data_IF_120896534960
#
_entry.id   IF_120896534960
#
_cell.length_a   1.000
_cell.length_b   1.000
_cell.length_c   1.000
_cell.angle_alpha   90.00
_cell.angle_beta   90.00
_cell.angle_gamma   90.00
#
_symmetry.space_group_name_H-M   'P 1'
#
loop_
_entity.id
_entity.type
_entity.pdbx_description
1 polymer ?
#
# COMPACT_ATOMS: atom_id res chain seq x y z
N UNK A 1 55.80 55.46 26.95
CA UNK A 1 55.00 54.99 27.28
C UNK A 1 54.25 53.93 25.90
N UNK A 2 55.08 52.52 26.17
CA UNK A 2 53.74 51.70 25.17
C UNK A 2 52.77 51.47 25.42
N UNK A 3 51.65 51.95 25.11
CA UNK A 3 50.49 50.87 25.44
C UNK A 3 50.36 49.68 24.64
N UNK A 4 50.47 48.57 24.98
CA UNK A 4 50.54 47.47 24.61
C UNK A 4 48.92 46.55 24.15
N UNK A 5 48.22 47.16 22.89
CA UNK A 5 46.82 47.04 22.85
C UNK A 5 47.05 45.89 22.35
N UNK A 6 46.46 44.69 23.55
CA UNK A 6 46.24 43.34 23.68
C UNK A 6 44.86 43.43 22.41
N UNK A 7 44.64 42.96 21.48
CA UNK A 7 43.68 42.56 20.49
C UNK A 7 43.42 41.15 20.57
N UNK A 8 42.71 41.12 21.74
CA UNK A 8 42.05 40.12 21.85
C UNK A 8 41.18 39.23 20.62
N UNK A 9 41.77 39.00 19.82
CA UNK A 9 40.82 37.65 19.05
C UNK A 9 39.97 36.52 19.45
N UNK A 10 38.77 37.15 19.82
CA UNK A 10 37.60 36.72 20.14
C UNK A 10 37.19 35.34 18.76
N UNK A 11 37.38 34.22 18.88
CA UNK A 11 37.60 32.99 17.42
C UNK A 11 35.98 32.91 18.02
N UNK A 12 35.23 32.87 16.73
CA UNK A 12 34.06 32.58 16.74
C UNK A 12 33.93 31.15 16.28
N UNK A 13 33.70 30.38 17.08
CA UNK A 13 33.50 28.95 17.00
C UNK A 13 31.95 29.12 16.01
N UNK A 14 31.86 28.76 15.00
CA UNK A 14 30.35 28.65 14.67
C UNK A 14 31.06 27.09 14.99
N UNK A 15 29.62 26.58 15.50
CA UNK A 15 29.07 24.91 15.80
C UNK A 15 28.18 25.29 14.85
N UNK A 16 28.67 24.51 13.58
CA UNK A 16 27.54 24.02 12.51
C UNK A 16 27.20 22.94 13.05
N UNK A 17 25.20 23.34 13.52
CA UNK A 17 24.36 22.21 14.23
C UNK A 17 24.06 21.54 12.39
N UNK A 18 24.65 20.59 12.45
CA UNK A 18 23.97 19.65 11.47
C UNK A 18 22.72 18.69 11.95
N UNK A 19 21.61 19.68 12.03
CA UNK A 19 20.48 19.03 12.06
C UNK A 19 20.31 18.29 10.85
N UNK A 20 20.55 16.97 11.07
CA UNK A 20 20.23 15.94 10.23
C UNK A 20 18.52 16.05 10.35
N UNK A 21 18.15 16.22 9.07
CA UNK A 21 16.53 16.15 8.48
C UNK A 21 16.63 14.66 8.65
N UNK A 22 15.96 14.33 9.62
CA UNK A 22 15.69 13.10 9.66
C UNK A 22 14.34 12.81 8.55
N UNK A 23 14.61 12.04 7.01
CA UNK A 23 14.01 12.19 6.73
C UNK A 23 12.23 11.43 6.97
N UNK A 24 10.92 12.00 6.90
CA UNK A 24 9.87 11.58 7.51
C UNK A 24 10.24 9.51 6.56
N UNK A 25 9.85 9.00 7.50
CA UNK A 25 9.36 7.20 7.04
C UNK A 25 8.60 7.85 6.12
N UNK A 26 8.92 7.96 4.76
CA UNK A 26 7.84 7.62 3.93
C UNK A 26 6.48 7.06 4.17
N UNK A 27 5.22 7.02 4.57
CA UNK A 27 4.46 6.18 4.79
C UNK A 27 4.25 5.49 3.20
N UNK A 28 4.59 4.16 3.03
CA UNK A 28 4.07 3.45 1.84
C UNK A 28 2.93 3.61 0.99
N UNK A 29 2.18 4.43 0.36
CA UNK A 29 1.32 5.30 -0.26
C UNK A 29 0.68 3.53 -0.71
N UNK A 30 -0.74 3.48 -0.97
CA UNK A 30 -1.69 2.36 -1.20
C UNK A 30 -1.16 2.50 -2.82
N UNK A 31 -0.85 3.86 -3.74
CA UNK A 31 -1.33 4.07 -4.94
C UNK A 31 0.04 3.47 -5.63
N UNK A 32 -0.46 3.26 -6.87
CA UNK A 32 -0.09 2.51 -8.25
C UNK A 32 -0.38 0.82 -8.62
N UNK A 33 0.89 0.44 -9.38
CA UNK A 33 0.82 -0.93 -10.01
C UNK A 33 1.25 -1.44 -8.64
N UNK A 34 0.45 -2.76 -8.31
CA UNK A 34 1.09 -4.37 -7.44
C UNK A 34 0.90 -5.60 -8.16
N UNK A 35 1.93 -6.36 -8.30
CA UNK A 35 1.78 -7.50 -8.99
C UNK A 35 1.85 -8.51 -7.62
N UNK A 36 1.18 -9.59 -8.01
CA UNK A 36 1.45 -11.19 -6.88
C UNK A 36 0.12 -11.78 -7.54
N UNK A 37 0.23 -13.07 -6.31
CA UNK A 37 -0.61 -13.93 -6.81
C UNK A 37 -1.15 -14.40 -5.05
N UNK A 38 -1.72 -15.66 -5.56
CA UNK A 38 -2.41 -16.65 -4.12
C UNK A 38 -3.21 -17.45 -4.54
N UNK A 39 -4.41 -17.50 -3.52
CA UNK A 39 -5.45 -18.56 -3.39
C UNK A 39 -6.61 -18.14 -3.75
N UNK A 40 -7.84 -18.94 -4.49
CA UNK A 40 -9.43 -18.79 -4.46
C UNK A 40 -9.70 -19.83 -4.10
N UNK A 41 -10.49 -19.68 -2.91
CA UNK A 41 -11.24 -20.93 -2.44
C UNK A 41 -13.11 -20.41 -2.61
N UNK A 42 -13.49 -21.47 -3.58
CA UNK A 42 -14.89 -21.26 -3.64
C UNK A 42 -15.78 -22.11 -2.84
N UNK A 43 -16.87 -21.87 -2.69
CA UNK A 43 -18.40 -22.20 -1.85
C UNK A 43 -18.24 -23.55 -2.27
N UNK A 44 -17.72 -24.27 -2.90
CA UNK A 44 -18.00 -25.76 -3.66
C UNK A 44 -16.88 -26.34 -3.13
N UNK A 45 -15.70 -25.50 -2.36
CA UNK A 45 -14.67 -26.48 -1.64
C UNK A 45 -13.55 -26.31 -2.35
N UNK A 46 -13.35 -26.32 -3.72
CA UNK A 46 -12.61 -25.78 -4.71
C UNK A 46 -11.38 -25.07 -4.57
N UNK A 47 -10.19 -25.18 -4.57
CA UNK A 47 -9.38 -24.19 -5.01
C UNK A 47 -8.49 -24.00 -5.93
N UNK A 48 -8.51 -22.80 -6.45
CA UNK A 48 -7.55 -22.65 -8.06
C UNK A 48 -6.32 -21.10 -7.15
N UNK A 49 -4.92 -21.54 -7.53
CA UNK A 49 -4.18 -20.46 -8.14
C UNK A 49 -4.81 -19.35 -8.29
N UNK A 50 -4.08 -18.13 -8.33
CA UNK A 50 -4.60 -16.89 -8.89
C UNK A 50 -3.74 -15.92 -8.95
N UNK A 51 -3.31 -14.96 -9.95
CA UNK A 51 -1.97 -14.43 -10.12
C UNK A 51 -2.87 -13.04 -10.42
N UNK A 52 -2.58 -12.09 -10.04
CA UNK A 52 -3.38 -10.55 -10.07
C UNK A 52 -2.36 -9.44 -10.62
N UNK A 53 -3.09 -8.49 -10.84
CA UNK A 53 -2.13 -7.18 -11.33
C UNK A 53 -3.37 -6.31 -10.69
N UNK A 54 -2.88 -5.13 -9.88
CA UNK A 54 -4.13 -3.95 -9.18
C UNK A 54 -3.20 -2.76 -9.38
N UNK A 55 -4.11 -2.19 -9.55
CA UNK A 55 -3.97 -0.92 -9.96
C UNK A 55 -4.73 0.14 -9.08
N UNK A 56 -3.70 0.74 -8.17
CA UNK A 56 -4.89 1.44 -7.10
C UNK A 56 -4.54 3.03 -7.60
N UNK A 57 -5.36 3.88 -7.85
CA UNK A 57 -5.34 5.68 -7.66
C UNK A 57 -6.19 5.85 -6.41
N UNK A 58 -5.39 7.37 -6.13
CA UNK A 58 -6.36 7.76 -5.23
C UNK A 58 -7.23 8.68 -5.50
N UNK A 59 -8.23 8.38 -4.66
CA UNK A 59 -9.72 8.81 -4.68
C UNK A 59 -10.02 10.30 -3.85
N UNK A 60 -9.42 10.42 -2.73
CA UNK A 60 -9.30 11.28 -1.30
C UNK A 60 -8.11 11.26 -0.69
N UNK A 61 -7.99 12.00 0.43
CA UNK A 61 -7.04 11.62 1.13
C UNK A 61 -6.93 10.56 1.88
N UNK A 62 -8.28 9.96 1.92
CA UNK A 62 -8.44 8.63 2.78
C UNK A 62 -9.39 7.03 1.83
N UNK A 63 -9.49 7.41 0.86
CA UNK A 63 -9.73 6.46 -0.48
C UNK A 63 -8.91 6.43 -1.58
N UNK A 64 -9.13 4.82 -1.81
CA UNK A 64 -8.52 4.42 -3.25
C UNK A 64 -9.65 3.92 -4.22
N UNK A 65 -9.29 3.84 -5.23
CA UNK A 65 -9.99 2.83 -6.19
C UNK A 65 -9.11 1.79 -6.72
N UNK A 66 -9.40 0.81 -6.94
CA UNK A 66 -8.47 -0.48 -7.49
C UNK A 66 -9.05 -1.04 -8.57
N UNK A 67 -8.83 -1.56 -9.51
CA UNK A 67 -8.55 -2.00 -10.95
C UNK A 67 -8.12 -2.82 -10.32
N UNK A 68 -8.15 -4.21 -10.26
CA UNK A 68 -7.73 -5.91 -10.74
C UNK A 68 -7.91 -6.41 -11.72
N UNK A 69 -7.04 -7.42 -12.14
CA UNK A 69 -6.96 -8.53 -13.31
C UNK A 69 -6.44 -9.85 -12.80
N UNK A 70 -7.20 -10.12 -12.27
CA UNK A 70 -6.62 -11.84 -12.35
C UNK A 70 -6.95 -13.10 -13.33
N UNK A 71 -5.67 -14.19 -13.19
CA UNK A 71 -5.84 -15.01 -13.83
C UNK A 71 -5.70 -16.21 -12.99
N UNK A 72 -6.49 -17.35 -13.45
CA UNK A 72 -6.25 -18.58 -12.83
C UNK A 72 -6.44 -19.69 -13.69
N UNK A 73 -5.91 -21.07 -13.42
CA UNK A 73 -6.42 -22.00 -14.77
C UNK A 73 -8.01 -21.89 -15.31
N UNK A 74 -8.71 -21.49 -14.97
CA UNK A 74 -10.03 -21.80 -15.45
C UNK A 74 -10.77 -20.43 -15.82
N UNK A 75 -10.17 -19.34 -15.71
CA UNK A 75 -10.52 -18.03 -15.87
C UNK A 75 -9.95 -17.23 -15.85
N UNK A 76 -9.71 -15.74 -16.59
CA UNK A 76 -9.17 -14.44 -16.52
C UNK A 76 -10.29 -13.42 -15.94
N UNK A 77 -10.25 -12.81 -14.95
CA UNK A 77 -11.04 -12.13 -14.25
C UNK A 77 -11.18 -10.31 -14.49
N UNK A 78 -11.43 -9.41 -14.54
CA UNK A 78 -11.44 -8.29 -14.21
C UNK A 78 -12.43 -7.68 -12.80
N UNK A 79 -11.36 -7.33 -11.52
CA UNK A 79 -12.76 -6.87 -10.56
C UNK A 79 -12.16 -5.18 -10.54
N UNK A 80 -13.70 -4.28 -9.70
CA UNK A 80 -13.20 -2.97 -8.94
C UNK A 80 -13.68 -3.19 -7.49
N UNK A 81 -12.31 -2.07 -6.79
CA UNK A 81 -13.26 -2.48 -5.75
C UNK A 81 -13.06 -0.75 -5.33
N UNK A 82 -13.58 -0.43 -3.97
CA UNK A 82 -13.00 0.95 -3.27
C UNK A 82 -12.95 0.72 -2.06
N UNK A 83 -11.84 1.33 -1.37
CA UNK A 83 -10.98 1.03 -0.18
C UNK A 83 -11.02 2.49 0.65
N UNK A 84 -10.66 2.28 1.55
CA UNK A 84 -10.64 3.35 2.77
C UNK A 84 -9.81 3.04 3.82
N UNK A 85 -8.78 3.83 4.24
CA UNK A 85 -7.83 3.79 5.30
C UNK A 85 -8.28 3.91 6.49
N UNK A 86 -8.34 3.05 7.24
CA UNK A 86 -8.73 2.20 8.35
C UNK A 86 -7.85 1.98 9.61
N UNK A 87 -6.80 2.34 9.17
CA UNK A 87 -5.69 2.16 10.60
C UNK A 87 -4.42 2.43 9.52
N UNK A 88 -3.30 2.66 9.98
CA UNK A 88 -1.87 2.93 9.50
C UNK A 88 -1.21 2.21 8.60
N UNK A 89 -1.56 1.24 8.54
CA UNK A 89 -1.17 0.29 6.99
C UNK A 89 -2.53 -1.08 6.65
N UNK A 90 -3.49 -0.31 7.10
CA UNK A 90 -4.98 -0.89 7.04
C UNK A 90 -5.82 -0.25 6.05
N UNK A 91 -6.23 -0.83 4.65
CA UNK A 91 -7.35 -0.56 4.17
C UNK A 91 -8.29 -1.37 4.09
N UNK A 92 -9.66 -1.01 4.09
CA UNK A 92 -11.09 -2.08 3.64
C UNK A 92 -12.01 -0.99 3.17
N UNK A 93 -12.73 -2.15 2.52
CA UNK A 93 -13.88 -1.77 1.69
C UNK A 93 -14.46 -2.56 1.03
N UNK A 94 -15.17 -2.47 -0.42
CA UNK A 94 -16.30 -3.47 -0.99
C UNK A 94 -15.32 -3.59 -2.29
N UNK A 95 -15.16 -4.83 -3.02
CA UNK A 95 -15.29 -4.96 -4.46
C UNK A 95 -16.42 -5.75 -5.24
N UNK A 96 -16.23 -5.55 -6.67
CA UNK A 96 -17.34 -6.14 -7.37
C UNK A 96 -16.48 -6.79 -8.74
N UNK A 97 -16.90 -7.86 -8.92
CA UNK A 97 -16.69 -8.13 -10.11
C UNK A 97 -18.03 -8.51 -11.22
N UNK A 98 -18.20 -8.01 -12.15
CA UNK A 98 -19.35 -7.12 -13.12
C UNK A 98 -19.57 -8.80 -14.10
N UNK A 99 -18.38 -9.26 -14.52
CA UNK A 99 -18.55 -10.65 -15.08
C UNK A 99 -19.50 -11.82 -14.61
N UNK A 100 -19.56 -11.92 -12.83
CA UNK A 100 -20.19 -13.20 -12.28
C UNK A 100 -20.98 -12.64 -11.47
N UNK A 101 -21.64 -11.06 -11.92
CA UNK A 101 -22.57 -10.33 -10.60
C UNK A 101 -21.82 -10.72 -9.22
N UNK A 102 -20.82 -10.34 -8.88
CA UNK A 102 -20.04 -11.42 -7.21
C UNK A 102 -19.63 -9.96 -6.51
N UNK A 103 -19.88 -9.40 -5.51
CA UNK A 103 -19.39 -8.51 -4.74
C UNK A 103 -19.28 -9.03 -3.31
N UNK A 104 -18.22 -8.51 -2.81
CA UNK A 104 -17.96 -8.81 -1.20
C UNK A 104 -16.88 -7.67 -0.88
N UNK A 105 -16.53 -8.17 0.30
CA UNK A 105 -15.56 -7.06 1.24
C UNK A 105 -13.92 -7.19 0.42
N UNK A 106 -13.27 -6.35 0.60
CA UNK A 106 -12.11 -6.28 1.04
C UNK A 106 -10.87 -5.54 1.88
N UNK A 107 -9.87 -6.19 2.41
CA UNK A 107 -9.42 -5.96 3.41
C UNK A 107 -7.74 -6.36 2.96
N UNK A 108 -7.35 -4.90 3.31
CA UNK A 108 -5.74 -4.87 2.56
C UNK A 108 -4.92 -4.33 3.58
N UNK A 109 -3.42 -4.84 3.72
CA UNK A 109 -2.56 -4.84 4.93
C UNK A 109 -1.06 -4.71 4.11
N UNK A 110 -0.49 -3.36 4.32
CA UNK A 110 0.43 -2.94 3.21
C UNK A 110 1.64 -3.70 4.92
N UNK A 111 2.49 -3.79 3.99
CA UNK A 111 4.14 -4.00 4.99
C UNK A 111 5.30 -3.72 3.63
N UNK A 112 5.76 -2.82 4.28
CA UNK A 112 6.82 -1.86 3.20
C UNK A 112 6.38 -1.91 1.55
N UNK A 113 7.18 -2.79 0.75
CA UNK A 113 6.84 -3.18 -0.71
C UNK A 113 6.10 -4.11 -1.06
N UNK A 114 5.00 -4.59 0.55
CA UNK A 114 4.48 -6.01 0.00
C UNK A 114 2.45 -5.68 0.53
N UNK A 115 1.97 -6.40 0.37
CA UNK A 115 0.60 -6.46 0.55
C UNK A 115 0.36 -7.35 0.91
N UNK A 116 -0.87 -7.68 1.91
CA UNK A 116 -1.63 -8.76 2.07
C UNK A 116 -3.40 -8.44 1.53
N UNK A 117 -3.77 -9.62 0.87
CA UNK A 117 -5.21 -8.92 0.69
C UNK A 117 -6.26 -10.17 0.84
N UNK A 118 -7.10 -9.71 1.32
CA UNK A 118 -8.42 -10.59 1.90
C UNK A 118 -9.76 -10.03 0.93
N UNK A 119 -10.32 -11.32 -0.02
CA UNK A 119 -11.69 -10.88 -0.45
C UNK A 119 -12.38 -12.19 0.08
N UNK A 120 -13.65 -11.52 0.63
CA UNK A 120 -14.77 -12.20 0.79
C UNK A 120 -16.03 -12.37 0.53
N UNK A 121 -16.43 -12.85 -0.38
CA UNK A 121 -18.08 -12.72 -1.01
C UNK A 121 -18.62 -14.18 -0.10
N UNK A 122 -20.02 -14.15 -0.93
CA UNK A 122 -21.15 -15.14 -0.20
C UNK A 122 -20.71 -16.56 -0.76
N UNK A 123 -20.24 -16.14 -1.83
CA UNK A 123 -19.84 -18.03 -2.75
C UNK A 123 -18.08 -18.34 -2.83
N UNK A 124 -17.50 -16.80 -2.48
CA UNK A 124 -15.70 -17.09 -2.96
C UNK A 124 -15.06 -16.61 -1.57
N UNK A 125 -13.90 -16.60 -1.21
CA UNK A 125 -13.12 -16.26 -0.48
C UNK A 125 -11.65 -16.60 -1.50
N UNK A 126 -10.86 -15.15 -0.98
CA UNK A 126 -9.45 -15.44 -2.01
C UNK A 126 -8.68 -14.46 -0.86
N UNK A 127 -7.13 -15.00 -1.01
CA UNK A 127 -6.28 -14.29 -0.02
C UNK A 127 -5.22 -14.36 -1.22
N UNK A 128 -4.58 -13.20 -1.56
CA UNK A 128 -3.31 -12.75 -2.28
C UNK A 128 -2.10 -12.10 -1.45
N UNK A 129 -0.75 -12.27 -1.99
CA UNK A 129 0.29 -11.27 -1.32
C UNK A 129 0.55 -10.65 -2.67
N UNK A 130 0.48 -9.41 -2.45
CA UNK A 130 1.18 -8.52 -4.10
C UNK A 130 2.40 -7.68 -3.40
N UNK A 131 3.51 -7.23 -4.72
CA UNK A 131 4.04 -6.51 -4.03
C UNK A 131 4.45 -5.26 -5.13
N UNK A 132 5.16 -4.31 -4.70
CA UNK A 132 5.32 -3.19 -5.47
C UNK A 132 6.60 -3.17 -6.14
#
# INVERSE_FOLDING_TARGET
MQKLIRRSLLGLALTASCFGLAAPASAVELDGAWNGGGSIVFGSGSKENARCRVQYSRRSSNSYDANAICATASAKVSQTAVLRKVGENTYSGTFHNSEYNLSGTISVIVRGNAQSVQLTSSSASASLRLSK
#
